data_IF_502320891446
#
_entry.id   IF_502320891446
#
_cell.length_a   1.000
_cell.length_b   1.000
_cell.length_c   1.000
_cell.angle_alpha   90.00
_cell.angle_beta   90.00
_cell.angle_gamma   90.00
#
_symmetry.space_group_name_H-M   'P 1'
#
loop_
_entity.id
_entity.type
_entity.pdbx_description
1 polymer ?
#
# COMPACT_ATOMS: atom_id res chain seq x y z
N UNK A 1 -0.29 20.85 -11.14
CA UNK A 1 -0.42 21.32 -12.38
C UNK A 1 -1.88 21.64 -12.48
N UNK A 2 -3.08 21.18 -12.62
CA UNK A 2 -4.29 20.70 -12.50
C UNK A 2 -4.50 21.87 -12.00
N UNK A 3 -4.71 22.08 -10.14
CA UNK A 3 -5.11 22.89 -9.71
C UNK A 3 -4.60 24.26 -9.72
N UNK A 4 -3.05 24.54 -10.14
CA UNK A 4 -2.88 25.61 -10.13
C UNK A 4 -3.78 26.39 -11.69
N UNK A 5 -4.35 25.23 -12.59
CA UNK A 5 -5.36 25.72 -13.64
C UNK A 5 -6.59 26.34 -13.02
N UNK A 6 -6.77 25.82 -11.99
CA UNK A 6 -8.23 26.21 -11.41
C UNK A 6 -9.44 24.73 -11.86
N UNK A 7 -8.65 23.53 -11.86
CA UNK A 7 -9.41 22.22 -12.48
C UNK A 7 -9.20 21.75 -10.88
N UNK A 8 -10.62 21.70 -10.61
CA UNK A 8 -10.66 20.39 -9.32
C UNK A 8 -10.48 19.24 -9.56
N UNK A 9 -9.95 18.23 -8.50
CA UNK A 9 -9.17 17.11 -9.24
C UNK A 9 -9.75 15.77 -7.46
N UNK A 10 -10.13 15.07 -8.28
CA UNK A 10 -10.74 13.88 -7.21
C UNK A 10 -9.51 12.68 -7.50
N UNK A 11 -8.66 12.09 -6.18
CA UNK A 11 -7.99 11.36 -6.35
C UNK A 11 -7.73 9.95 -5.32
N UNK A 12 -7.48 9.04 -6.47
CA UNK A 12 -7.63 7.58 -6.08
C UNK A 12 -6.35 6.30 -6.32
N UNK A 13 -6.36 6.18 -5.16
CA UNK A 13 -4.81 5.10 -5.13
C UNK A 13 -5.07 4.24 -3.96
N UNK A 14 -4.11 2.97 -4.24
CA UNK A 14 -4.49 1.65 -3.55
C UNK A 14 -4.62 1.76 -1.88
N UNK A 15 -3.67 2.60 -1.09
CA UNK A 15 -3.83 2.39 0.50
C UNK A 15 -5.21 3.39 1.02
N UNK A 16 -5.78 3.82 -0.10
CA UNK A 16 -7.04 4.99 0.34
C UNK A 16 -7.98 3.83 1.11
N UNK A 17 -8.36 4.24 2.70
CA UNK A 17 -9.40 3.30 3.09
C UNK A 17 -10.92 3.44 2.08
N UNK A 18 -11.75 2.34 2.18
CA UNK A 18 -12.57 1.99 1.02
C UNK A 18 -13.74 3.22 1.20
N UNK A 19 -14.51 4.22 2.67
CA UNK A 19 -14.78 5.23 2.28
C UNK A 19 -14.29 6.12 1.94
N UNK A 20 -12.79 6.84 1.69
CA UNK A 20 -12.69 7.94 1.21
C UNK A 20 -12.78 7.98 -0.16
N UNK A 21 -12.42 6.65 -0.80
CA UNK A 21 -12.50 5.88 -2.42
C UNK A 21 -14.07 6.15 -2.55
N UNK A 22 -14.86 5.46 -2.04
CA UNK A 22 -15.98 5.71 -2.43
C UNK A 22 -16.53 7.10 -2.36
N UNK A 23 -16.30 8.28 -1.59
CA UNK A 23 -16.78 9.30 -2.06
C UNK A 23 -15.70 10.22 -2.69
N UNK A 24 -14.69 9.79 -3.14
CA UNK A 24 -13.96 10.83 -4.33
C UNK A 24 -14.63 10.22 -5.36
N UNK A 25 -15.47 9.27 -5.60
CA UNK A 25 -15.50 7.96 -6.88
C UNK A 25 -17.22 8.89 -6.94
N UNK A 26 -17.63 9.46 -5.59
CA UNK A 26 -19.24 10.02 -5.58
C UNK A 26 -19.05 11.25 -5.40
N UNK A 27 -17.83 12.51 -5.79
CA UNK A 27 -17.91 13.77 -6.07
C UNK A 27 -17.04 13.83 -7.68
N UNK A 28 -16.66 12.37 -7.88
CA UNK A 28 -16.15 12.30 -9.76
C UNK A 28 -17.73 12.12 -10.67
N UNK A 29 -18.06 11.37 -9.80
CA UNK A 29 -19.74 10.72 -11.06
C UNK A 29 -20.77 11.79 -10.51
N UNK A 30 -21.00 12.45 -9.85
CA UNK A 30 -21.84 13.82 -9.61
C UNK A 30 -21.72 15.10 -10.75
N UNK A 31 -23.21 14.74 -11.73
CA UNK A 31 -23.03 15.96 -12.84
C UNK A 31 -23.04 17.07 -12.22
N UNK A 32 -23.44 17.22 -11.13
CA UNK A 32 -23.19 19.11 -10.10
C UNK A 32 -21.98 19.58 -9.60
N UNK A 33 -21.47 18.52 -9.35
CA UNK A 33 -19.57 18.78 -8.43
C UNK A 33 -18.88 19.04 -9.68
N UNK A 34 -18.20 20.21 -9.66
CA UNK A 34 -17.05 20.64 -10.46
C UNK A 34 -15.94 20.08 -10.58
N UNK A 35 -15.81 18.98 -9.71
CA UNK A 35 -14.44 17.95 -10.33
C UNK A 35 -15.05 16.70 -11.29
N UNK A 36 -14.20 17.09 -12.21
CA UNK A 36 -14.37 16.41 -13.56
C UNK A 36 -13.20 15.63 -13.65
N UNK A 37 -12.33 16.05 -12.83
CA UNK A 37 -11.14 15.19 -13.30
C UNK A 37 -10.37 14.07 -12.08
N UNK A 38 -10.26 12.96 -12.67
CA UNK A 38 -9.86 12.22 -11.74
C UNK A 38 -8.12 11.54 -11.64
N UNK A 39 -7.44 11.60 -11.23
CA UNK A 39 -6.09 10.94 -11.04
C UNK A 39 -5.94 9.70 -10.23
N UNK A 40 -5.61 9.02 -10.79
CA UNK A 40 -5.30 7.51 -10.32
C UNK A 40 -4.13 6.43 -10.63
N UNK A 41 -4.39 5.41 -9.61
CA UNK A 41 -3.33 4.06 -9.96
C UNK A 41 -4.65 3.52 -10.48
N UNK A 42 -3.36 1.94 -10.58
CA UNK A 42 -4.51 1.15 -11.36
C UNK A 42 -5.50 0.36 -10.82
N UNK A 43 -5.59 1.26 -9.31
CA UNK A 43 -6.64 0.48 -8.03
C UNK A 43 -7.98 1.20 -9.02
N UNK A 44 -8.40 1.96 -9.97
CA UNK A 44 -9.44 1.96 -10.50
C UNK A 44 -10.09 0.61 -11.28
N UNK A 45 -9.05 -0.42 -11.73
CA UNK A 45 -9.16 -1.07 -12.93
C UNK A 45 -10.47 -2.22 -12.15
N UNK A 46 -10.63 -2.36 -10.54
CA UNK A 46 -11.60 -3.08 -10.24
C UNK A 46 -12.68 -2.17 -8.96
N UNK A 47 -13.62 -3.17 -8.33
CA UNK A 47 -14.27 -2.57 -7.26
C UNK A 47 -14.60 -0.98 -6.77
N UNK A 48 -14.69 0.04 -8.33
CA UNK A 48 -15.55 1.01 -7.90
C UNK A 48 -16.36 1.27 -9.29
N UNK A 49 -17.17 1.82 -9.21
CA UNK A 49 -18.48 2.53 -10.28
C UNK A 49 -17.83 3.68 -10.37
N UNK A 50 -17.16 4.00 -11.88
CA UNK A 50 -17.31 5.24 -12.23
C UNK A 50 -17.49 5.63 -13.78
N UNK A 51 -18.25 6.49 -13.81
CA UNK A 51 -18.54 7.04 -15.36
C UNK A 51 -17.33 8.00 -15.80
N UNK A 52 -16.39 7.22 -16.62
CA UNK A 52 -15.31 7.82 -17.33
C UNK A 52 -15.54 7.33 -18.27
N UNK A 53 -15.58 9.41 -19.09
CA UNK A 53 -15.34 9.48 -20.44
C UNK A 53 -14.39 9.10 -21.31
N UNK A 54 -12.75 9.54 -20.44
CA UNK A 54 -12.01 9.03 -21.08
C UNK A 54 -11.04 8.92 -20.01
N UNK A 55 -9.96 7.71 -20.20
CA UNK A 55 -8.89 7.67 -19.83
C UNK A 55 -7.44 7.54 -20.40
N UNK A 56 -6.68 8.26 -19.75
CA UNK A 56 -5.40 8.46 -19.98
C UNK A 56 -4.40 8.21 -19.01
N UNK A 57 -3.21 6.86 -20.17
CA UNK A 57 -2.42 6.49 -19.63
C UNK A 57 -1.07 7.68 -19.13
N UNK A 58 -0.48 8.09 -18.20
CA UNK A 58 0.50 8.83 -17.38
C UNK A 58 1.35 7.98 -18.16
N UNK A 59 1.73 6.71 -18.04
CA UNK A 59 3.01 6.46 -18.84
C UNK A 59 2.49 4.52 -18.45
N UNK A 60 3.39 4.01 -19.44
CA UNK A 60 2.95 2.67 -19.52
C UNK A 60 3.95 1.54 -19.17
N UNK A 61 4.96 2.12 -18.18
CA UNK A 61 5.49 1.49 -17.35
C UNK A 61 5.45 1.73 -15.87
N UNK A 62 5.56 0.40 -14.97
CA UNK A 62 5.16 -0.21 -13.82
C UNK A 62 6.79 -0.36 -13.31
N UNK A 63 6.93 -0.57 -12.37
CA UNK A 63 7.99 -1.08 -11.42
C UNK A 63 7.24 -2.08 -11.28
N UNK A 64 7.93 -3.02 -11.65
CA UNK A 64 7.90 -4.30 -11.34
C UNK A 64 8.97 -4.82 -10.34
N UNK A 65 8.85 -5.70 -9.50
CA UNK A 65 10.10 -6.96 -8.75
C UNK A 65 10.41 -7.60 -9.77
N UNK A 66 11.35 -7.51 -9.95
CA UNK A 66 12.17 -8.95 -10.54
C UNK A 66 12.45 -10.40 -9.70
N UNK A 67 12.64 -11.68 -9.98
CA UNK A 67 12.51 -12.91 -9.41
C UNK A 67 13.48 -12.83 -8.64
N UNK A 68 14.58 -11.81 -8.77
CA UNK A 68 15.92 -11.32 -7.66
C UNK A 68 15.60 -10.14 -7.40
N UNK A 69 14.93 -9.87 -6.61
CA UNK A 69 14.34 -8.62 -5.80
C UNK A 69 14.32 -6.83 -6.35
N UNK A 70 15.38 -6.82 -7.58
CA UNK A 70 15.61 -5.78 -8.41
C UNK A 70 13.87 -4.83 -8.79
N UNK A 71 14.28 -3.44 -8.74
CA UNK A 71 13.02 -2.79 -9.47
C UNK A 71 13.30 -2.64 -10.46
N UNK A 72 12.94 -3.41 -11.65
CA UNK A 72 13.01 -2.90 -12.90
C UNK A 72 11.22 -2.69 -13.86
N UNK A 73 11.57 -1.38 -14.34
CA UNK A 73 10.25 -0.95 -15.30
C UNK A 73 9.87 -1.94 -16.22
N UNK A 74 9.03 -2.42 -15.93
CA UNK A 74 8.44 -3.19 -16.47
C UNK A 74 7.02 -2.76 -17.75
N UNK A 75 6.30 -3.01 -18.91
CA UNK A 75 5.35 -2.30 -19.74
C UNK A 75 4.38 -3.30 -19.16
N UNK A 76 3.31 -2.05 -18.49
CA UNK A 76 2.16 -2.71 -18.41
C UNK A 76 1.21 -4.32 -19.36
N UNK A 77 0.99 -4.92 -18.74
CA UNK A 77 0.75 -6.16 -19.53
C UNK A 77 -0.69 -5.80 -20.42
N UNK A 78 -1.32 -6.66 -21.10
CA UNK A 78 -2.50 -6.69 -22.44
C UNK A 78 -3.50 -6.75 -21.13
N UNK A 79 -3.34 -7.79 -20.11
CA UNK A 79 -4.68 -7.56 -19.60
C UNK A 79 -4.91 -6.85 -18.43
N UNK A 80 -4.42 -5.69 -17.92
CA UNK A 80 -4.17 -4.74 -17.08
C UNK A 80 -4.36 -3.41 -17.91
N UNK A 81 -4.27 -3.61 -18.81
CA UNK A 81 -4.02 -2.57 -20.22
C UNK A 81 -5.66 -1.89 -20.62
N UNK A 82 -5.99 -3.79 -20.77
CA UNK A 82 -6.78 -3.75 -21.29
C UNK A 82 -8.53 -3.49 -19.75
N UNK A 83 -8.17 -4.16 -18.85
CA UNK A 83 -8.96 -3.63 -17.65
C UNK A 83 -9.02 -2.19 -17.03
N UNK A 84 -8.13 -1.23 -17.39
CA UNK A 84 -8.11 0.02 -16.47
C UNK A 84 -8.73 1.09 -18.20
N UNK A 85 -8.33 0.12 -19.49
CA UNK A 85 -9.34 1.07 -21.02
C UNK A 85 -10.78 0.87 -20.56
N UNK A 86 -10.91 -0.27 -20.16
CA UNK A 86 -12.76 -0.57 -20.44
C UNK A 86 -13.00 0.24 -19.12
N UNK A 87 -12.23 0.52 -18.37
CA UNK A 87 -13.50 1.41 -17.23
C UNK A 87 -13.92 2.69 -18.32
N UNK A 88 -13.58 3.55 -19.16
CA UNK A 88 -14.26 3.88 -20.29
C UNK A 88 -15.50 3.81 -21.01
N UNK A 89 -16.49 4.51 -21.13
CA UNK A 89 -17.71 4.08 -21.55
C UNK A 89 -18.48 2.76 -20.70
N UNK A 90 -18.94 2.60 -19.05
CA UNK A 90 -19.32 2.01 -19.14
C UNK A 90 -20.75 2.23 -19.33
N UNK A 91 -21.53 0.74 -19.16
CA UNK A 91 -23.10 0.91 -19.87
C UNK A 91 -23.73 1.63 -19.01
N UNK A 92 -23.76 1.76 -18.04
CA UNK A 92 -24.41 2.60 -16.53
C UNK A 92 -23.87 4.06 -16.63
N UNK A 93 -23.06 4.09 -17.43
CA UNK A 93 -22.19 5.54 -17.19
C UNK A 93 -23.08 6.46 -18.15
N UNK A 94 -23.58 7.76 -18.05
CA UNK A 94 -23.51 9.08 -18.91
C UNK A 94 -22.76 9.20 -20.27
N UNK A 95 -21.67 8.25 -20.53
CA UNK A 95 -20.93 8.21 -21.81
C UNK A 95 -21.02 7.13 -21.97
N UNK A 96 -21.72 6.64 -23.56
CA UNK A 96 -22.07 5.53 -24.81
C UNK A 96 -20.86 5.18 -24.69
N UNK A 97 -19.71 6.43 -25.30
CA UNK A 97 -18.63 5.83 -26.05
C UNK A 97 -17.44 6.44 -25.02
N UNK A 98 -16.59 5.28 -24.70
CA UNK A 98 -15.05 5.26 -24.24
C UNK A 98 -14.05 5.79 -25.21
N UNK A 99 -13.27 6.59 -24.70
CA UNK A 99 -12.00 6.84 -25.51
C UNK A 99 -10.65 6.84 -24.25
N UNK A 100 -9.85 6.31 -25.10
CA UNK A 100 -8.32 5.82 -24.38
C UNK A 100 -7.37 6.79 -25.11
N UNK A 101 -6.27 6.82 -24.49
CA UNK A 101 -5.04 7.97 -24.87
C UNK A 101 -4.09 7.34 -24.10
N UNK A 102 -3.32 8.16 -24.33
CA UNK A 102 -1.48 8.06 -23.69
C UNK A 102 -1.17 9.84 -23.00
N UNK A 103 -0.66 10.33 -22.08
CA UNK A 103 0.22 11.32 -21.82
C UNK A 103 1.02 11.91 -23.06
N UNK A 104 2.05 10.93 -23.26
CA UNK A 104 2.82 11.45 -24.11
C UNK A 104 2.35 10.50 -25.36
N UNK A 105 3.41 11.66 -26.75
CA UNK A 105 2.53 11.43 -27.52
C UNK A 105 3.33 9.80 -28.28
N UNK A 106 4.52 9.62 -27.82
CA UNK A 106 5.49 8.47 -28.28
C UNK A 106 5.33 7.40 -27.49
N UNK A 107 4.06 7.27 -27.06
CA UNK A 107 3.79 5.82 -26.16
C UNK A 107 2.51 5.34 -26.94
N UNK A 108 1.67 6.67 -27.21
CA UNK A 108 0.31 5.94 -28.09
C UNK A 108 0.46 4.42 -29.38
N UNK A 109 1.76 4.69 -29.71
CA UNK A 109 1.42 3.36 -30.89
C UNK A 109 2.14 1.74 -29.68
N UNK A 110 2.61 2.73 -28.75
CA UNK A 110 2.94 1.32 -27.83
C UNK A 110 1.60 0.95 -27.18
N UNK A 111 0.46 1.76 -26.78
CA UNK A 111 -0.73 1.27 -26.18
C UNK A 111 -0.99 0.68 -27.10
N UNK A 112 -1.55 1.13 -28.45
CA UNK A 112 -2.07 0.42 -29.45
C UNK A 112 -1.70 -1.01 -29.72
N UNK A 113 -0.70 -1.39 -29.97
CA UNK A 113 0.00 -2.47 -29.80
C UNK A 113 -0.49 -3.19 -28.72
N UNK A 114 -0.09 -3.40 -26.98
CA UNK A 114 -0.91 -3.43 -26.30
C UNK A 114 -1.90 -4.28 -26.19
N UNK A 115 -2.99 -2.88 -26.76
CA UNK A 115 -4.29 -3.25 -26.53
C UNK A 115 -4.69 -4.09 -27.71
N UNK A 116 -4.21 -4.34 -28.66
CA UNK A 116 -4.78 -4.78 -30.20
C UNK A 116 -3.95 -6.62 -29.59
N UNK A 117 -3.07 -7.01 -28.77
CA UNK A 117 -2.44 -8.31 -28.29
C UNK A 117 -3.37 -9.14 -28.10
N UNK A 118 -3.52 -10.05 -28.15
CA UNK A 118 -4.07 -11.53 -27.72
C UNK A 118 -3.93 -11.40 -26.22
N UNK A 119 -5.06 -11.80 -25.40
CA UNK A 119 -4.67 -12.02 -24.03
C UNK A 119 -4.29 -13.75 -23.51
N UNK A 120 -2.85 -14.05 -23.55
CA UNK A 120 -2.79 -15.41 -23.19
C UNK A 120 -3.74 -15.93 -22.30
N UNK A 121 -3.96 -17.20 -22.13
CA UNK A 121 -4.67 -17.93 -21.56
C UNK A 121 -3.80 -18.40 -19.89
N UNK A 122 -4.47 -17.98 -18.89
CA UNK A 122 -3.84 -18.83 -18.00
C UNK A 122 -3.67 -20.56 -18.23
N UNK A 123 -2.68 -21.48 -17.94
CA UNK A 123 -2.30 -22.27 -17.53
C UNK A 123 -2.08 -23.55 -16.38
N UNK A 124 -2.36 -22.27 -15.75
CA UNK A 124 -1.83 -22.93 -14.03
C UNK A 124 -2.63 -22.69 -12.69
N UNK A 125 -2.69 -23.10 -12.40
CA UNK A 125 -3.89 -22.91 -10.43
C UNK A 125 -2.37 -22.32 -9.36
N UNK A 126 -2.86 -21.37 -8.63
CA UNK A 126 -1.64 -21.10 -7.31
C UNK A 126 -1.97 -22.26 -6.36
N UNK A 127 -1.48 -23.38 -5.45
CA UNK A 127 -1.67 -23.63 -4.71
C UNK A 127 -0.86 -23.51 -3.43
N UNK A 128 -1.52 -23.58 -2.03
CA UNK A 128 -0.78 -23.20 -0.78
C UNK A 128 -0.55 -24.18 0.33
N UNK A 129 0.38 -23.79 1.38
CA UNK A 129 0.28 -25.13 1.82
C UNK A 129 -0.78 -24.80 3.29
N UNK A 130 -1.40 -25.90 3.50
CA UNK A 130 -2.44 -25.56 4.41
C UNK A 130 -1.97 -26.00 6.09
N UNK A 131 -2.87 -24.89 6.93
CA UNK A 131 -2.50 -24.67 8.61
C UNK A 131 -1.56 -26.94 9.22
N UNK A 132 -2.42 -27.83 8.63
CA UNK A 132 -2.62 -28.64 9.28
C UNK A 132 -1.29 -29.50 8.54
N UNK A 133 -0.92 -29.29 7.02
CA UNK A 133 0.01 -29.77 6.50
C UNK A 133 0.85 -29.02 7.28
N UNK A 134 1.65 -27.71 7.95
CA UNK A 134 2.76 -27.64 8.67
C UNK A 134 2.35 -28.12 9.44
N UNK A 135 1.49 -28.19 10.55
CA UNK A 135 1.62 -28.89 11.28
C UNK A 135 2.15 -30.03 11.71
N UNK A 136 1.49 -31.08 10.35
CA UNK A 136 2.06 -32.21 10.37
C UNK A 136 3.87 -32.35 10.74
N UNK A 137 4.21 -31.07 9.66
CA UNK A 137 5.65 -30.80 9.01
C UNK A 137 6.33 -30.96 10.67
N UNK A 138 5.64 -29.91 11.45
CA UNK A 138 6.27 -29.28 12.87
C UNK A 138 6.45 -30.10 13.68
N UNK A 139 5.30 -31.53 13.61
CA UNK A 139 5.24 -32.40 14.69
C UNK A 139 6.35 -33.63 14.36
N UNK A 140 7.16 -33.56 13.06
CA UNK A 140 8.39 -34.53 12.23
C UNK A 140 9.56 -33.70 12.76
N UNK A 141 9.20 -32.03 12.44
CA UNK A 141 10.82 -31.23 12.79
C UNK A 141 10.32 -30.04 13.62
N UNK A 142 10.05 -30.39 14.96
CA UNK A 142 10.22 -29.64 15.92
C UNK A 142 10.94 -28.67 16.67
N UNK A 143 12.27 -28.14 16.05
CA UNK A 143 13.38 -27.38 15.91
C UNK A 143 13.32 -26.66 15.27
N UNK A 144 12.79 -26.63 14.17
CA UNK A 144 12.71 -25.59 12.79
C UNK A 144 11.50 -24.26 13.27
N UNK A 145 11.83 -23.10 13.15
CA UNK A 145 11.07 -21.89 12.61
C UNK A 145 10.20 -22.50 11.67
N UNK A 146 9.18 -21.46 11.71
CA UNK A 146 7.44 -21.28 10.67
C UNK A 146 8.49 -21.17 9.46
N UNK A 147 8.96 -20.24 9.46
CA UNK A 147 9.87 -20.04 8.36
C UNK A 147 10.25 -21.11 7.12
N UNK A 148 11.39 -21.73 7.83
CA UNK A 148 12.00 -22.73 7.64
C UNK A 148 11.44 -24.01 7.17
N UNK A 149 10.10 -24.26 7.75
CA UNK A 149 9.14 -25.41 7.50
C UNK A 149 8.15 -24.94 6.31
N UNK A 150 8.30 -23.99 6.22
CA UNK A 150 7.30 -23.56 4.65
C UNK A 150 8.37 -23.92 3.93
N UNK A 151 9.86 -23.39 3.74
CA UNK A 151 11.03 -23.78 2.48
C UNK A 151 10.69 -25.59 2.73
N UNK A 152 11.33 -25.90 3.55
CA UNK A 152 11.29 -27.45 3.63
C UNK A 152 10.01 -27.86 3.07
N UNK A 153 8.53 -27.89 3.15
CA UNK A 153 7.57 -28.21 2.50
C UNK A 153 7.38 -27.60 1.03
N UNK A 154 7.90 -26.28 0.38
CA UNK A 154 7.54 -26.42 -0.76
C UNK A 154 8.28 -27.04 -1.48
N UNK A 155 10.09 -27.31 -1.10
CA UNK A 155 10.89 -27.82 -1.81
C UNK A 155 10.83 -29.42 -1.54
N UNK A 156 10.17 -30.39 -0.57
CA UNK A 156 9.45 -31.16 -0.72
C UNK A 156 8.28 -31.78 -1.18
N UNK A 157 7.38 -30.40 -1.58
CA UNK A 157 5.98 -30.72 -2.46
C UNK A 157 6.20 -31.28 -3.47
N UNK A 158 5.45 -32.24 -4.32
CA UNK A 158 5.18 -32.63 -5.38
C UNK A 158 4.02 -32.16 -6.51
N UNK A 159 4.85 -31.42 -6.87
CA UNK A 159 3.24 -30.85 -8.03
C UNK A 159 3.17 -31.22 -9.19
N UNK A 160 1.92 -31.16 -10.10
CA UNK A 160 1.58 -31.41 -11.59
C UNK A 160 2.39 -29.88 -11.96
N UNK A 161 3.40 -29.79 -12.45
CA UNK A 161 4.19 -28.73 -12.71
C UNK A 161 3.05 -28.28 -14.36
N UNK A 162 3.03 -28.92 -14.70
CA UNK A 162 1.82 -28.57 -16.31
C UNK A 162 0.20 -28.08 -15.79
N UNK A 163 -0.09 -28.51 -14.98
CA UNK A 163 -1.36 -27.58 -14.00
C UNK A 163 -1.79 -26.69 -13.13
N UNK A 164 -0.03 -27.04 -11.78
CA UNK A 164 -0.18 -26.17 -10.54
C UNK A 164 1.17 -25.53 -10.30
N UNK A 165 1.26 -24.48 -9.42
CA UNK A 165 2.72 -23.76 -9.04
C UNK A 165 2.27 -23.60 -7.68
N UNK A 166 3.52 -23.59 -6.49
CA UNK A 166 3.18 -22.86 -5.71
C UNK A 166 3.38 -21.20 -5.06
N UNK A 167 2.43 -20.64 -4.88
CA UNK A 167 1.98 -19.40 -4.54
C UNK A 167 3.06 -18.51 -4.03
N UNK A 168 3.68 -17.70 -3.88
CA UNK A 168 4.30 -17.09 -3.35
C UNK A 168 4.41 -16.34 -1.52
N UNK A 169 5.05 -17.46 -1.03
CA UNK A 169 5.00 -17.21 0.58
C UNK A 169 6.09 -16.36 0.89
N UNK A 170 6.64 -15.37 0.56
CA UNK A 170 7.12 -14.57 0.91
C UNK A 170 6.63 -13.67 2.24
N UNK A 171 6.23 -13.17 1.74
CA UNK A 171 4.97 -12.53 3.00
C UNK A 171 4.80 -12.93 4.28
N UNK A 172 4.38 -14.27 4.26
CA UNK A 172 4.04 -15.56 5.32
C UNK A 172 5.63 -15.91 6.16
N UNK A 173 6.35 -16.17 5.40
CA UNK A 173 7.91 -16.05 5.95
C UNK A 173 8.48 -15.18 6.83
N UNK A 174 8.18 -13.76 5.73
CA UNK A 174 8.90 -12.41 6.44
C UNK A 174 7.87 -12.47 7.74
N UNK A 175 6.51 -12.54 7.94
CA UNK A 175 5.61 -12.01 9.38
C UNK A 175 6.01 -13.36 10.57
N UNK A 176 6.15 -14.81 10.22
CA UNK A 176 6.72 -15.83 10.90
C UNK A 176 7.96 -15.28 11.14
N UNK A 177 9.28 -14.80 10.64
CA UNK A 177 10.50 -14.76 11.04
C UNK A 177 10.15 -13.01 11.81
N UNK A 178 9.11 -11.80 11.84
CA UNK A 178 9.04 -11.05 12.44
C UNK A 178 8.44 -11.52 14.04
N UNK A 179 7.53 -13.03 14.11
CA UNK A 179 7.38 -13.18 15.77
C UNK A 179 8.08 -14.07 16.13
N UNK A 180 9.06 -14.67 15.23
CA UNK A 180 10.04 -15.96 15.68
C UNK A 180 10.20 -15.96 17.33
N UNK A 181 10.82 -14.93 17.78
CA UNK A 181 10.86 -14.66 19.15
C UNK A 181 10.01 -14.48 20.48
N UNK A 182 8.73 -14.34 19.97
CA UNK A 182 7.80 -14.34 20.33
C UNK A 182 7.20 -16.06 20.57
N UNK A 183 6.79 -16.63 21.53
CA UNK A 183 6.93 -17.95 22.23
C UNK A 183 5.09 -18.01 22.10
N UNK A 184 4.25 -18.40 20.83
CA UNK A 184 3.39 -18.21 20.22
C UNK A 184 3.00 -19.91 19.97
N UNK A 185 2.29 -20.63 20.71
CA UNK A 185 1.55 -21.93 19.74
C UNK A 185 1.76 -22.13 18.40
N UNK A 186 1.32 -23.23 17.38
CA UNK A 186 2.05 -23.35 16.09
C UNK A 186 1.03 -22.79 15.41
N UNK A 187 -0.32 -22.77 15.67
CA UNK A 187 -1.72 -22.79 14.82
C UNK A 187 -1.73 -21.04 14.50
N UNK A 188 -1.22 -20.94 16.17
CA UNK A 188 -1.49 -19.00 16.67
C UNK A 188 -0.27 -18.53 15.58
N UNK A 189 1.04 -18.92 15.64
CA UNK A 189 1.68 -18.27 15.11
C UNK A 189 1.97 -18.47 13.22
N UNK A 190 1.25 -19.39 12.90
CA UNK A 190 0.86 -19.64 11.60
C UNK A 190 -0.54 -18.91 10.83
N UNK A 191 -1.80 -18.59 11.87
CA UNK A 191 -2.46 -17.62 11.36
C UNK A 191 -2.12 -16.14 11.67
N UNK A 192 -1.24 -15.90 12.85
CA UNK A 192 -0.53 -14.53 12.32
C UNK A 192 0.24 -14.20 11.21
N UNK A 193 0.81 -14.96 10.81
CA UNK A 193 1.55 -14.64 9.66
C UNK A 193 1.04 -15.21 8.35
N UNK A 194 -0.26 -14.92 8.64
CA UNK A 194 -1.48 -14.95 7.31
C UNK A 194 -1.86 -13.79 6.84
N UNK A 195 -1.95 -12.82 7.98
CA UNK A 195 -2.11 -11.62 8.41
C UNK A 195 -1.29 -10.92 7.10
N UNK A 196 -2.88 -10.40 6.47
CA UNK A 196 -2.46 -9.62 5.48
C UNK A 196 -1.72 -7.89 5.79
N UNK A 197 -0.89 -7.82 6.04
CA UNK A 197 -0.13 -6.20 6.37
C UNK A 197 1.18 -6.10 5.42
N UNK A 198 0.67 -4.91 5.43
CA UNK A 198 2.00 -4.57 3.72
C UNK A 198 3.64 -4.51 5.13
N UNK A 199 3.99 -4.96 4.61
CA UNK A 199 5.87 -5.46 4.71
C UNK A 199 6.48 -3.95 4.81
N UNK A 200 6.16 -3.16 3.77
CA UNK A 200 7.03 -1.61 3.77
C UNK A 200 6.57 -0.81 4.77
N UNK A 201 5.41 -0.95 5.59
CA UNK A 201 5.03 0.25 6.59
C UNK A 201 5.75 -0.29 7.87
N UNK A 202 6.15 0.48 8.63
CA UNK A 202 7.44 0.03 10.03
C UNK A 202 6.57 -0.03 11.27
N UNK A 203 5.45 1.12 10.90
CA UNK A 203 4.78 1.27 11.79
C UNK A 203 3.83 -0.34 12.13
N UNK A 204 3.06 -0.86 11.15
CA UNK A 204 2.08 -1.64 10.98
C UNK A 204 2.83 -2.50 11.78
N UNK A 205 4.46 -3.06 10.98
CA UNK A 205 4.83 -3.98 11.33
C UNK A 205 5.35 -4.42 12.71
N UNK A 206 5.67 -3.02 13.58
CA UNK A 206 5.94 -2.59 15.05
C UNK A 206 4.83 -2.88 15.57
N UNK A 207 3.40 -2.70 14.94
CA UNK A 207 1.81 -2.60 15.86
C UNK A 207 1.63 -3.97 15.76
N UNK A 208 1.69 -4.64 14.55
CA UNK A 208 1.96 -6.33 14.54
C UNK A 208 2.86 -7.11 15.53
N UNK A 209 3.67 -7.03 16.13
CA UNK A 209 4.59 -7.99 16.93
C UNK A 209 3.96 -7.36 18.58
N UNK A 210 3.57 -5.73 18.32
CA UNK A 210 2.98 -5.96 19.77
C UNK A 210 1.69 -6.28 19.85
N UNK A 211 0.49 -6.70 19.02
CA UNK A 211 -0.16 -7.63 19.35
C UNK A 211 0.20 -9.10 19.32
N UNK A 212 1.30 -9.65 18.96
CA UNK A 212 1.79 -10.93 18.88
C UNK A 212 1.87 -10.67 20.41
N UNK A 213 2.87 -10.18 20.82
CA UNK A 213 3.36 -10.02 22.50
C UNK A 213 1.91 -10.06 23.05
N UNK A 214 0.98 -9.20 23.20
CA UNK A 214 -0.08 -8.99 24.09
C UNK A 214 -1.10 -10.81 23.75
N UNK A 215 -1.02 -11.17 22.74
CA UNK A 215 -1.44 -12.33 22.51
C UNK A 215 -0.58 -13.61 23.23
N UNK A 216 0.39 -13.75 23.22
CA UNK A 216 1.54 -14.40 23.88
C UNK A 216 1.08 -14.24 25.87
N UNK A 217 1.03 -12.88 26.02
CA UNK A 217 0.96 -12.97 27.30
C UNK A 217 -0.71 -13.30 27.80
N UNK A 218 -1.20 -13.48 27.21
CA UNK A 218 -3.10 -13.45 27.28
C UNK A 218 -3.58 -12.38 28.00
N UNK A 219 -3.46 -11.76 27.27
CA UNK A 219 -3.75 -10.31 28.23
C UNK A 219 -4.48 -9.49 26.64
N UNK A 220 -6.13 -9.62 27.20
CA UNK A 220 -6.71 -9.04 25.76
C UNK A 220 -6.11 -7.29 25.66
N UNK A 221 -6.32 -7.27 24.13
CA UNK A 221 -6.46 -6.21 23.62
C UNK A 221 -7.32 -5.38 23.17
N UNK A 222 -7.83 -4.46 24.13
CA UNK A 222 -9.23 -3.73 24.54
C UNK A 222 -8.52 -2.28 23.85
N UNK A 223 -9.62 -1.81 23.48
CA UNK A 223 -9.78 0.01 22.90
C UNK A 223 -8.55 0.86 23.58
N UNK A 224 -8.90 0.74 25.19
CA UNK A 224 -8.00 1.94 25.80
C UNK A 224 -6.64 1.63 25.78
N UNK A 225 -5.98 0.03 25.44
CA UNK A 225 -4.65 -0.15 25.08
C UNK A 225 -4.40 0.59 23.50
N UNK A 226 -5.23 0.02 22.95
CA UNK A 226 -5.05 0.32 21.11
C UNK A 226 -5.35 1.63 20.91
N UNK A 227 -6.26 2.79 21.60
CA UNK A 227 -5.72 3.82 21.42
C UNK A 227 -4.91 4.75 22.00
N UNK A 228 -4.63 4.26 23.18
CA UNK A 228 -3.24 4.78 23.53
C UNK A 228 -1.75 4.13 22.82
N UNK A 229 -1.89 3.28 22.06
CA UNK A 229 -1.05 2.73 21.46
C UNK A 229 -0.91 3.74 19.93
N UNK A 230 -2.08 3.68 18.98
CA UNK A 230 -2.57 4.91 18.11
C UNK A 230 -2.62 6.49 18.01
N UNK A 231 -2.45 6.69 18.72
CA UNK A 231 -2.03 8.15 19.64
C UNK A 231 -3.82 8.40 19.50
N UNK A 232 -4.86 8.42 19.38
CA UNK A 232 -6.35 8.78 19.52
C UNK A 232 -6.43 9.73 20.65
N UNK A 233 -6.98 10.91 20.30
CA UNK A 233 -7.63 11.24 19.29
C UNK A 233 -6.78 11.53 18.40
N UNK A 234 -7.49 11.46 17.05
CA UNK A 234 -6.70 12.02 15.62
C UNK A 234 -6.70 13.01 15.48
N UNK A 235 -5.45 14.04 15.28
CA UNK A 235 -6.00 15.38 14.72
C UNK A 235 -5.43 15.01 12.88
N UNK A 236 -6.06 16.53 12.74
CA UNK A 236 -6.01 16.55 11.00
C UNK A 236 -4.72 16.92 10.28
N UNK A 237 -4.47 16.18 9.19
CA UNK A 237 -3.42 15.81 8.96
C UNK A 237 -2.92 17.40 8.31
N UNK A 238 -1.56 17.73 8.71
CA UNK A 238 -0.83 18.92 8.51
C UNK A 238 -0.01 18.71 6.79
N UNK A 239 0.47 17.83 7.02
CA UNK A 239 1.05 17.35 5.81
C UNK A 239 0.99 15.97 4.70
N UNK A 240 1.53 15.19 3.86
CA UNK A 240 1.57 14.51 3.08
C UNK A 240 1.80 13.11 3.74
N UNK A 241 2.51 13.83 4.76
CA UNK A 241 3.70 12.48 5.84
C UNK A 241 2.66 11.88 7.07
N UNK A 242 1.79 13.17 7.61
CA UNK A 242 0.76 12.97 7.84
C UNK A 242 -0.35 11.90 7.60
N UNK A 243 -0.75 12.07 6.45
CA UNK A 243 -1.69 11.56 5.98
C UNK A 243 -1.23 9.75 5.64
N UNK A 244 -0.07 10.00 4.78
CA UNK A 244 0.49 8.60 4.86
C UNK A 244 0.51 7.65 6.48
N UNK A 245 0.78 8.33 7.38
CA UNK A 245 0.66 7.86 8.95
C UNK A 245 -0.57 7.58 9.13
N UNK A 246 -1.42 8.24 9.34
CA UNK A 246 -2.96 8.10 9.07
C UNK A 246 -3.91 7.26 8.38
N UNK A 247 -3.40 6.93 7.31
CA UNK A 247 -3.35 5.45 6.23
C UNK A 247 -3.03 4.24 6.93
N UNK A 248 -1.25 4.18 7.83
CA UNK A 248 -1.03 3.48 8.28
C UNK A 248 -1.58 2.94 9.68
N UNK A 249 -2.22 3.94 10.18
CA UNK A 249 -2.94 3.50 11.49
C UNK A 249 -4.29 3.11 11.32
N UNK A 250 -4.78 3.03 10.09
CA UNK A 250 -5.79 2.70 9.63
C UNK A 250 -5.98 1.07 9.15
N UNK A 251 -4.73 0.79 8.43
CA UNK A 251 -4.29 -0.68 8.42
C UNK A 251 -3.76 -1.44 9.51
N UNK A 252 -3.34 -0.76 10.76
CA UNK A 252 -3.14 -1.35 12.12
C UNK A 252 -4.76 -1.81 12.56
N UNK A 253 -5.60 -0.77 12.51
CA UNK A 253 -7.24 -1.39 13.19
C UNK A 253 -8.16 -2.45 11.71
N UNK A 254 -7.31 -2.34 10.78
CA UNK A 254 -8.04 -3.66 10.20
C UNK A 254 -7.17 -5.05 10.36
N UNK A 255 -6.02 -4.89 10.51
CA UNK A 255 -4.88 -5.68 11.64
C UNK A 255 -6.02 -6.33 12.69
N UNK A 256 -6.17 -5.32 13.76
CA UNK A 256 -7.33 -5.82 14.26
C UNK A 256 -8.45 -6.36 14.15
N UNK A 257 -9.01 -6.08 13.39
CA UNK A 257 -10.35 -6.78 12.97
C UNK A 257 -10.13 -7.48 12.83
N UNK A 258 -9.42 -8.18 11.93
CA UNK A 258 -8.48 -8.93 10.90
C UNK A 258 -8.47 -10.08 12.20
N UNK A 259 -7.51 -10.27 12.96
CA UNK A 259 -7.70 -10.54 14.08
C UNK A 259 -8.79 -11.05 15.23
N UNK A 260 -9.45 -10.43 15.23
CA UNK A 260 -10.58 -10.40 16.40
C UNK A 260 -11.45 -11.60 15.52
N UNK A 261 -11.64 -11.45 14.09
CA UNK A 261 -12.34 -12.46 13.62
C UNK A 261 -11.94 -14.04 13.99
N UNK A 262 -10.41 -14.52 13.92
CA UNK A 262 -9.84 -15.86 14.54
C UNK A 262 -9.47 -15.73 16.14
N UNK A 263 -9.24 -14.58 16.87
CA UNK A 263 -9.07 -14.86 18.55
C UNK A 263 -9.82 -13.82 18.72
N UNK A 264 -11.53 -14.30 19.16
CA UNK A 264 -12.28 -13.30 19.94
C UNK A 264 -12.09 -12.79 20.91
N UNK A 265 -11.31 -13.81 22.22
CA UNK A 265 -11.53 -13.19 23.19
C UNK A 265 -10.22 -12.49 23.43
N UNK A 266 -9.47 -12.28 22.80
CA UNK A 266 -7.95 -11.47 22.57
C UNK A 266 -8.04 -10.35 21.63
N UNK A 267 -9.21 -10.25 21.30
CA UNK A 267 -9.38 -9.21 20.43
C UNK A 267 -11.04 -8.80 20.38
N UNK A 268 -11.72 -8.52 21.72
CA UNK A 268 -13.26 -8.21 22.04
C UNK A 268 -13.56 -6.79 21.30
N UNK A 269 -13.08 -6.08 21.06
CA UNK A 269 -13.59 -4.80 20.94
C UNK A 269 -13.70 -4.23 19.80
N UNK A 270 -14.55 -5.04 18.73
CA UNK A 270 -14.70 -5.13 17.27
C UNK A 270 -15.15 -3.50 17.21
N UNK A 271 -16.48 -3.23 17.82
CA UNK A 271 -17.60 -2.51 17.37
C UNK A 271 -16.88 -0.92 18.06
N UNK A 272 -16.27 -1.06 18.67
CA UNK A 272 -15.76 0.40 19.05
C UNK A 272 -14.61 0.52 18.54
N UNK A 273 -13.84 -0.27 17.71
CA UNK A 273 -12.59 -0.42 16.69
C UNK A 273 -13.15 0.13 15.14
N UNK A 274 -14.08 -0.59 15.03
CA UNK A 274 -15.05 -0.32 13.94
C UNK A 274 -15.24 1.23 13.70
N UNK A 275 -15.95 1.87 15.04
CA UNK A 275 -16.31 3.57 15.14
C UNK A 275 -15.27 4.48 15.10
N UNK A 276 -13.88 4.00 15.72
CA UNK A 276 -12.80 5.02 15.83
C UNK A 276 -11.99 4.62 13.93
N UNK A 277 -12.33 3.32 13.24
CA UNK A 277 -12.27 3.25 11.72
C UNK A 277 -13.05 4.30 11.14
N UNK A 278 -14.40 4.27 11.32
CA UNK A 278 -15.09 5.35 10.64
C UNK A 278 -14.78 6.94 10.47
N UNK A 279 -14.28 7.16 11.83
CA UNK A 279 -13.57 8.59 12.37
C UNK A 279 -12.80 8.56 11.64
N UNK A 280 -11.84 8.08 12.16
CA UNK A 280 -10.25 7.77 11.05
C UNK A 280 -10.45 8.18 9.37
N UNK A 281 -11.23 7.26 9.10
CA UNK A 281 -11.85 7.27 7.19
C UNK A 281 -12.25 8.88 7.21
N UNK A 282 -13.37 9.06 7.92
CA UNK A 282 -13.85 10.91 7.93
C UNK A 282 -12.16 11.98 8.10
N UNK A 283 -11.33 11.72 8.53
CA UNK A 283 -10.26 12.68 8.94
C UNK A 283 -9.95 12.27 7.89
N UNK A 284 -8.92 10.55 7.45
CA UNK A 284 -8.74 11.03 5.75
C UNK A 284 -8.96 11.31 4.67
N UNK A 285 -10.63 10.95 4.88
CA UNK A 285 -11.00 11.86 3.20
C UNK A 285 -10.81 13.37 3.64
N UNK A 286 -10.94 14.30 4.57
CA UNK A 286 -10.72 15.24 4.63
C UNK A 286 -9.39 16.07 4.53
N UNK A 287 -8.18 15.12 4.90
CA UNK A 287 -7.22 15.63 4.33
C UNK A 287 -6.58 15.25 2.87
N UNK A 288 -7.61 14.34 2.02
CA UNK A 288 -7.51 13.92 1.10
C UNK A 288 -7.79 14.98 -0.12
N UNK A 289 -9.03 15.95 0.25
CA UNK A 289 -9.77 16.66 0.34
C UNK A 289 -8.77 17.85 0.00
N UNK A 290 -7.68 18.11 0.95
CA UNK A 290 -6.80 19.11 0.75
C UNK A 290 -5.42 18.94 0.46
N UNK A 291 -5.47 17.42 -0.30
CA UNK A 291 -4.39 16.91 -0.70
C UNK A 291 -3.11 18.07 -1.04
N UNK A 292 -3.58 19.01 -1.86
CA UNK A 292 -2.44 19.61 -2.72
C UNK A 292 -2.24 21.13 -2.14
N UNK A 293 -2.72 21.29 -0.70
CA UNK A 293 -2.40 22.07 -0.07
C UNK A 293 -1.16 21.45 0.66
N UNK A 294 -1.72 20.32 1.28
CA UNK A 294 -0.57 19.14 2.10
C UNK A 294 0.71 18.72 0.89
N UNK A 295 1.14 18.67 -0.45
CA UNK A 295 1.92 18.74 -1.19
C UNK A 295 2.36 20.27 -0.93
N UNK A 296 1.73 21.34 -1.30
CA UNK A 296 2.29 22.61 -0.91
C UNK A 296 2.88 23.14 -0.09
N UNK A 297 2.53 22.61 1.28
CA UNK A 297 3.43 22.62 2.82
C UNK A 297 4.36 21.83 2.91
N UNK A 298 4.36 20.42 2.02
CA UNK A 298 5.58 19.55 2.11
C UNK A 298 6.66 19.86 1.22
N UNK A 299 6.33 20.41 0.24
CA UNK A 299 7.23 21.35 -0.93
C UNK A 299 7.80 22.73 -0.24
N UNK A 300 6.90 22.81 0.39
CA UNK A 300 7.70 24.58 1.18
C UNK A 300 8.51 24.08 2.29
N UNK A 301 8.41 23.09 2.88
CA UNK A 301 8.94 22.53 4.09
C UNK A 301 10.22 22.00 3.39
N UNK A 302 10.09 21.33 2.64
CA UNK A 302 11.44 20.50 2.05
C UNK A 302 12.43 21.84 1.42
N UNK A 303 11.84 23.01 0.60
CA UNK A 303 12.76 24.17 0.26
C UNK A 303 13.35 24.70 1.95
N UNK A 304 12.47 24.79 2.62
CA UNK A 304 12.93 25.45 3.87
C UNK A 304 14.59 24.54 4.43
N UNK A 305 13.99 23.13 4.48
CA UNK A 305 15.03 22.49 4.97
C UNK A 305 16.64 22.37 3.87
N UNK A 306 16.18 22.76 2.85
CA UNK A 306 17.73 22.78 1.83
C UNK A 306 18.00 24.90 2.04
N UNK A 307 17.01 25.25 2.35
CA UNK A 307 17.60 26.62 2.77
C UNK A 307 18.45 26.69 4.47
N UNK A 308 17.91 25.80 4.93
CA UNK A 308 18.78 25.25 6.32
C UNK A 308 20.39 25.02 6.48
N UNK A 309 20.42 24.66 5.24
CA UNK A 309 22.20 23.58 4.80
C UNK A 309 22.35 23.52 3.61
N UNK A 310 22.89 25.37 3.81
CA UNK A 310 23.98 26.19 2.91
C UNK A 310 24.32 27.40 3.39
N UNK A 311 26.14 27.39 3.89
CA UNK A 311 26.44 28.48 4.21
C UNK A 311 27.77 27.95 5.49
N UNK A 312 28.85 27.37 4.89
CA UNK A 312 29.89 27.36 5.82
C UNK A 312 30.78 28.60 4.35
N UNK A 313 30.99 29.61 5.44
CA UNK A 313 32.10 30.73 5.14
C UNK A 313 33.06 30.51 3.65
N UNK A 314 32.83 30.26 2.74
CA UNK A 314 33.77 31.19 1.60
C UNK A 314 34.46 32.17 1.56
N UNK A 315 35.75 31.85 2.65
CA UNK A 315 36.26 33.07 2.32
C UNK A 315 37.65 33.27 1.42
N UNK A 316 37.09 34.44 0.53
CA UNK A 316 38.13 34.46 -0.58
C UNK A 316 39.34 34.48 -0.63
N UNK A 317 40.14 34.37 -1.70
CA UNK A 317 41.81 34.44 -1.88
C UNK A 317 42.52 35.76 -1.41
N UNK A 318 42.99 36.39 -0.80
CA UNK A 318 44.60 37.08 -0.81
C UNK A 318 44.52 37.82 0.54
N UNK A 319 45.89 38.39 1.14
CA UNK A 319 47.52 38.29 0.29
C UNK A 319 48.45 37.87 1.61
N UNK A 320 49.31 37.35 1.42
CA UNK A 320 49.94 37.31 2.45
C UNK A 320 51.37 38.13 2.47
N UNK A 321 51.40 39.36 3.14
CA UNK A 321 52.58 40.41 3.29
C UNK A 321 53.80 39.81 4.18
N UNK A 322 54.47 39.47 3.90
CA UNK A 322 56.00 39.42 4.48
C UNK A 322 56.53 40.24 4.99
N UNK A 323 57.04 40.41 6.36
CA UNK A 323 58.37 41.55 7.14
C UNK A 323 58.53 40.73 8.47
N UNK A 324 59.86 41.16 8.27
CA UNK A 324 61.17 40.04 8.82
C UNK A 324 61.02 39.59 10.21
N UNK A 325 62.72 38.93 10.44
CA UNK A 325 62.80 38.02 11.09
C UNK A 325 64.20 39.16 11.58
N UNK A 326 63.90 39.12 13.13
CA UNK A 326 64.91 39.91 14.06
C UNK A 326 64.90 40.27 15.47
N UNK A 327 65.10 39.36 16.78
CA UNK A 327 66.92 38.59 16.68
C UNK A 327 66.33 37.76 17.88
#
# INVERSE_FOLDING_TARGET
>A
ELERRGHEVAVIYESLPPGTKLLQAQRFNDPNDPCKIMVATDAIGMGLNLSIKRIIFYSLLKPQLNEQGEKEKDTVTTSQALQIAGRAGRFASAFPDGEVTTFRRDDLPLLKDIVSRQVETIKRAGLHPTAEQIEMFAYHLPKHSLSRLIDIFIVLSQLDDSLFFMCNVEDVKFLADIIEHVPLQLRARYTFSCAPINKKMPFVCTMFLKYARQFNRSEPTTFDWLAKQIGWPFEISNTVMDLVHLEEVFDCLDLYLWLSFRFADMFPDKESIRGIQAELDQIIHAGVQNIVKLIHQTNQGSKQAIFSWSEPAQSGPKLIQARPARR
#
